data_IF_235282263874
#
_entry.id   IF_235282263874
#
_cell.length_a   1.000
_cell.length_b   1.000
_cell.length_c   1.000
_cell.angle_alpha   90.00
_cell.angle_beta   90.00
_cell.angle_gamma   90.00
#
_symmetry.space_group_name_H-M   'P 1'
#
loop_
_entity.id
_entity.type
_entity.pdbx_description
1 polymer ?
#
# COMPACT_ATOMS: atom_id res chain seq x y z
N UNK A 1 -8.33 -0.97 13.10
CA UNK A 1 -7.44 -1.72 11.88
C UNK A 1 -6.56 -1.17 11.29
N UNK A 2 -5.43 -2.04 11.41
CA UNK A 2 -4.61 -2.08 10.69
C UNK A 2 -3.92 -1.65 9.64
N UNK A 3 -5.02 -2.06 8.66
CA UNK A 3 -4.69 -1.73 7.23
C UNK A 3 -4.92 -0.25 6.61
N UNK A 4 -6.20 0.59 7.45
CA UNK A 4 -6.28 1.75 7.58
C UNK A 4 -5.27 2.47 7.88
N UNK A 5 -4.45 2.26 8.82
CA UNK A 5 -3.09 2.50 9.44
C UNK A 5 -2.18 3.13 8.53
N UNK A 6 -1.67 1.22 7.54
CA UNK A 6 -0.92 1.31 6.78
C UNK A 6 -1.03 2.25 5.52
N UNK A 7 -2.49 2.13 5.08
CA UNK A 7 -2.80 2.96 4.05
C UNK A 7 -2.87 4.86 4.36
N UNK A 8 -3.11 5.24 5.67
CA UNK A 8 -2.63 6.58 6.03
C UNK A 8 -1.19 6.48 6.36
N UNK A 9 -0.82 5.50 6.61
CA UNK A 9 0.96 5.39 6.89
C UNK A 9 1.48 5.92 5.40
N UNK A 10 0.87 4.83 4.33
CA UNK A 10 1.75 5.62 3.31
C UNK A 10 1.80 6.71 2.55
N UNK A 11 0.44 7.33 2.83
CA UNK A 11 -0.36 8.92 2.46
C UNK A 11 0.71 9.84 3.51
N UNK A 12 0.92 9.45 4.31
CA UNK A 12 1.83 10.34 5.33
C UNK A 12 3.61 10.66 4.91
N UNK A 13 3.61 9.19 4.74
CA UNK A 13 5.13 8.76 3.94
C UNK A 13 5.42 9.76 2.71
N UNK A 14 4.35 9.90 2.17
CA UNK A 14 4.55 10.54 0.39
C UNK A 14 4.12 12.23 0.73
N UNK A 15 3.45 12.75 2.38
CA UNK A 15 3.11 13.88 2.45
C UNK A 15 1.89 14.44 1.53
N UNK A 16 1.18 13.49 1.40
CA UNK A 16 -0.35 13.76 0.76
C UNK A 16 -1.10 14.52 1.72
N UNK A 17 -1.22 14.50 2.40
CA UNK A 17 -2.34 15.07 3.54
C UNK A 17 -1.89 15.75 4.62
N UNK A 18 -0.74 16.16 4.77
CA UNK A 18 -0.15 16.53 5.75
C UNK A 18 -0.09 18.05 5.37
N UNK A 19 -0.30 18.95 6.59
CA UNK A 19 -0.01 19.98 6.44
C UNK A 19 0.85 20.53 7.47
N UNK A 20 1.44 21.63 7.90
CA UNK A 20 2.53 22.09 9.00
C UNK A 20 1.51 22.84 9.68
N UNK A 21 1.88 21.66 10.86
CA UNK A 21 0.96 22.50 11.86
C UNK A 21 -0.40 21.71 12.37
N UNK A 22 -0.66 20.93 11.50
CA UNK A 22 -1.77 20.31 11.38
C UNK A 22 -1.99 18.87 12.45
N UNK A 23 -3.24 18.25 12.73
CA UNK A 23 -2.97 17.01 13.34
C UNK A 23 -2.84 16.03 12.56
N UNK A 24 -1.85 15.05 13.08
CA UNK A 24 -1.46 13.67 12.46
C UNK A 24 -2.91 12.86 12.38
N UNK A 25 -2.90 12.55 11.31
CA UNK A 25 -4.57 11.81 11.12
C UNK A 25 -4.46 10.81 11.84
N UNK A 26 -3.42 9.65 11.53
CA UNK A 26 -3.03 8.40 11.96
C UNK A 26 -3.20 8.82 13.72
N UNK A 27 -3.04 9.15 14.30
CA UNK A 27 -2.89 9.47 15.82
C UNK A 27 -4.56 8.92 16.73
N UNK A 28 -5.07 8.10 16.88
CA UNK A 28 -6.22 7.52 17.28
C UNK A 28 -5.54 6.50 18.11
N UNK A 29 -5.03 6.99 19.93
CA UNK A 29 -5.31 6.25 20.70
C UNK A 29 -5.93 6.00 21.48
N UNK A 30 -5.88 4.48 22.38
CA UNK A 30 -6.70 3.95 22.92
C UNK A 30 -7.79 4.90 23.42
N UNK A 31 -8.96 5.04 23.74
CA UNK A 31 -9.86 5.65 24.30
C UNK A 31 -10.34 5.10 25.84
N UNK A 32 -10.66 4.19 25.66
CA UNK A 32 -11.13 3.48 26.42
C UNK A 32 -11.03 2.56 28.61
N UNK A 33 -9.32 3.54 28.26
CA UNK A 33 -8.56 3.28 29.30
C UNK A 33 -7.47 4.36 29.43
N UNK A 34 -7.52 5.22 30.73
CA UNK A 34 -7.42 6.44 31.19
C UNK A 34 -5.85 6.70 30.96
N UNK A 35 -5.05 5.13 30.98
CA UNK A 35 -3.60 5.49 30.68
C UNK A 35 -2.83 5.72 29.45
N UNK A 36 -3.89 5.12 28.22
CA UNK A 36 -3.62 4.93 27.21
C UNK A 36 -4.28 6.69 26.24
N UNK A 37 -5.22 7.03 26.85
CA UNK A 37 -6.28 8.09 26.34
C UNK A 37 -5.42 8.93 25.40
N UNK A 38 -4.09 9.41 26.48
CA UNK A 38 -3.33 10.64 25.53
C UNK A 38 -1.60 9.94 25.20
N UNK A 39 -1.70 8.70 25.12
CA UNK A 39 -0.38 7.93 25.28
C UNK A 39 -0.21 8.03 23.50
N UNK A 40 1.36 7.67 23.13
CA UNK A 40 1.58 8.22 22.04
C UNK A 40 1.13 7.16 21.11
N UNK A 41 0.94 6.61 19.41
CA UNK A 41 0.87 5.59 18.93
C UNK A 41 2.05 5.65 18.71
N UNK A 42 2.17 4.04 18.61
CA UNK A 42 3.62 3.51 18.17
C UNK A 42 3.31 2.00 17.10
N UNK A 43 4.30 2.35 16.32
CA UNK A 43 4.26 1.53 15.00
C UNK A 43 6.02 1.22 15.24
N UNK A 44 6.08 -0.47 14.83
CA UNK A 44 6.96 -0.96 14.73
C UNK A 44 6.97 -1.77 13.14
N UNK A 45 7.83 -1.60 12.17
CA UNK A 45 7.76 -2.47 11.09
C UNK A 45 9.26 -2.87 10.48
N UNK A 46 9.26 -4.28 10.73
CA UNK A 46 10.48 -5.15 10.60
C UNK A 46 10.30 -5.73 8.65
N UNK A 47 11.29 -5.45 7.73
CA UNK A 47 10.95 -5.78 6.30
C UNK A 47 12.53 -5.87 5.34
N UNK A 48 12.20 -6.71 4.67
CA UNK A 48 13.34 -7.01 3.75
C UNK A 48 13.59 -5.91 2.46
N UNK A 49 14.10 -5.18 2.17
CA UNK A 49 14.20 -4.53 0.83
C UNK A 49 15.32 -4.64 0.03
N UNK A 50 15.58 -5.03 -1.34
CA UNK A 50 17.15 -5.21 -1.69
C UNK A 50 17.70 -6.22 -1.08
N UNK A 51 17.53 -7.06 0.00
CA UNK A 51 17.83 -8.43 0.19
C UNK A 51 18.65 -7.15 1.72
N UNK A 52 18.17 -6.34 2.05
CA UNK A 52 18.98 -6.07 3.24
C UNK A 52 17.68 -5.92 4.06
N UNK A 53 17.50 -6.03 5.94
CA UNK A 53 16.49 -6.29 6.66
C UNK A 53 16.60 -5.05 7.31
N UNK A 54 15.35 -4.32 7.34
CA UNK A 54 15.07 -3.11 7.74
C UNK A 54 14.45 -3.19 9.19
N UNK A 55 14.46 -2.71 10.25
CA UNK A 55 13.70 -2.01 11.11
C UNK A 55 13.18 -0.49 11.10
N UNK A 56 12.13 0.02 11.04
CA UNK A 56 11.38 1.15 10.87
C UNK A 56 10.88 1.60 12.48
N UNK A 57 10.79 2.36 13.03
CA UNK A 57 10.20 2.62 14.06
C UNK A 57 9.53 4.33 14.53
N UNK A 58 7.90 4.50 14.75
CA UNK A 58 7.89 6.21 14.61
C UNK A 58 6.83 5.68 16.03
N UNK A 59 7.23 6.85 17.35
CA UNK A 59 6.34 7.17 17.88
C UNK A 59 5.89 8.24 17.35
N UNK A 60 4.61 8.90 18.03
CA UNK A 60 3.94 10.11 18.03
C UNK A 60 2.56 10.52 18.48
N UNK A 61 2.52 11.66 18.76
CA UNK A 61 1.33 12.25 19.75
C UNK A 61 0.40 12.86 18.13
N UNK A 62 -0.58 13.80 18.90
CA UNK A 62 -1.57 14.63 17.84
C UNK A 62 -0.89 15.34 16.89
N UNK A 63 -0.07 16.03 17.34
CA UNK A 63 0.57 16.99 16.13
C UNK A 63 2.56 16.79 16.21
N UNK A 64 2.72 16.06 16.60
CA UNK A 64 4.44 15.93 17.03
C UNK A 64 4.84 14.35 16.99
N UNK A 65 5.96 14.02 16.38
CA UNK A 65 6.58 12.86 16.43
C UNK A 65 7.69 12.83 17.10
N UNK A 66 7.66 11.97 18.25
CA UNK A 66 8.42 11.88 19.20
C UNK A 66 9.71 11.15 18.98
N UNK A 67 9.61 10.11 18.87
CA UNK A 67 10.47 8.77 17.68
C UNK A 67 10.21 8.42 16.33
N UNK A 68 11.52 8.74 15.88
CA UNK A 68 11.57 8.44 14.28
C UNK A 68 12.69 7.82 14.08
N UNK A 69 12.81 6.37 13.82
CA UNK A 69 13.84 5.18 13.59
C UNK A 69 14.24 4.18 12.67
N UNK A 70 15.45 4.37 11.98
CA UNK A 70 15.51 3.43 10.99
C UNK A 70 17.12 3.15 10.86
N UNK A 71 16.65 1.75 11.25
CA UNK A 71 18.00 0.96 11.50
C UNK A 71 17.80 -1.04 10.22
N UNK A 72 19.53 -0.55 9.46
CA UNK A 72 19.64 -1.37 8.66
C UNK A 72 20.48 -3.04 9.14
N UNK A 73 20.58 -4.26 8.66
CA UNK A 73 21.14 -5.62 8.68
C UNK A 73 21.94 -5.60 7.89
N UNK A 74 23.08 -4.82 7.07
CA UNK A 74 23.35 -5.23 6.34
C UNK A 74 24.48 -6.35 6.67
N UNK A 75 24.98 -7.47 5.99
CA UNK A 75 25.09 -9.18 6.52
C UNK A 75 24.76 -9.42 7.80
N UNK A 76 23.75 -8.97 7.94
CA UNK A 76 23.09 -9.38 9.75
C UNK A 76 23.97 -8.68 10.49
N UNK A 77 24.52 -7.69 10.16
CA UNK A 77 24.90 -6.40 11.56
C UNK A 77 24.25 -5.52 11.85
N UNK A 78 23.71 -4.97 12.99
CA UNK A 78 22.53 -3.86 12.97
C UNK A 78 23.56 -2.70 12.67
N UNK A 79 22.79 -1.79 11.74
CA UNK A 79 23.31 -0.78 11.80
C UNK A 79 22.27 0.67 11.76
N UNK A 80 22.75 1.69 12.39
CA UNK A 80 21.65 2.76 12.54
C UNK A 80 21.90 3.46 11.53
N UNK A 81 20.85 3.53 10.81
CA UNK A 81 20.97 4.92 9.37
C UNK A 81 20.52 6.13 10.34
N UNK A 82 19.53 6.55 11.15
CA UNK A 82 18.88 7.71 11.68
C UNK A 82 18.44 7.52 12.91
N UNK A 83 18.43 8.23 13.66
CA UNK A 83 17.37 8.40 14.93
C UNK A 83 17.03 9.87 14.97
N UNK A 84 15.75 10.47 15.22
CA UNK A 84 14.90 11.39 15.35
C UNK A 84 14.24 11.20 17.00
N UNK A 85 14.38 12.05 17.53
CA UNK A 85 14.18 12.29 18.88
C UNK A 85 13.56 13.95 19.47
N UNK A 86 12.35 13.78 20.13
CA UNK A 86 12.00 14.70 20.64
C UNK A 86 12.34 14.74 22.04
N UNK A 87 13.30 15.78 22.38
CA UNK A 87 13.82 15.95 23.78
C UNK A 87 12.69 16.41 25.09
N UNK A 88 12.74 15.78 26.23
CA UNK A 88 11.75 16.59 27.19
C UNK A 88 11.89 18.10 27.39
N UNK A 89 12.97 18.52 27.70
CA UNK A 89 13.64 19.57 27.77
C UNK A 89 13.29 20.65 26.95
N UNK A 90 13.43 20.50 25.52
CA UNK A 90 13.27 20.55 24.24
C UNK A 90 12.06 20.67 23.53
N UNK A 91 10.75 21.42 23.99
CA UNK A 91 9.80 20.86 23.44
C UNK A 91 10.11 21.63 21.66
N UNK A 92 10.64 22.45 21.61
CA UNK A 92 10.92 23.57 20.35
C UNK A 92 11.84 22.91 19.40
N UNK A 93 12.87 21.78 19.68
CA UNK A 93 13.62 21.28 18.47
C UNK A 93 13.56 19.74 18.76
N UNK A 94 14.00 19.20 17.64
CA UNK A 94 14.18 17.45 17.49
C UNK A 94 15.56 17.86 17.81
N UNK A 95 16.12 16.25 18.18
CA UNK A 95 17.90 16.13 17.59
C UNK A 95 17.69 15.00 17.13
N UNK A 96 18.47 15.35 15.89
CA UNK A 96 17.88 14.16 14.57
C UNK A 96 20.01 13.92 14.82
N UNK A 97 20.23 12.44 14.73
CA UNK A 97 21.57 11.63 14.46
C UNK A 97 21.26 11.26 13.55
N UNK A 98 22.63 10.62 12.45
CA UNK A 98 22.97 10.00 11.78
C UNK A 98 23.89 8.89 11.90
N UNK A 99 23.80 7.62 11.16
CA UNK A 99 24.77 7.05 11.89
C UNK A 99 26.05 7.50 11.22
N UNK A 100 26.90 6.55 11.54
CA UNK A 100 28.44 6.55 10.88
C UNK A 100 28.50 6.78 9.57
N UNK A 101 27.86 5.69 8.74
CA UNK A 101 27.54 5.64 7.51
C UNK A 101 27.33 6.86 6.86
N UNK A 102 26.68 7.96 7.42
CA UNK A 102 25.67 8.50 6.97
C UNK A 102 26.09 9.99 7.49
N UNK A 103 27.50 9.69 8.39
CA UNK A 103 27.83 11.46 8.82
C UNK A 103 28.19 12.38 7.87
N UNK A 104 28.40 12.38 6.95
CA UNK A 104 27.88 13.45 6.03
C UNK A 104 26.86 14.42 5.96
N UNK A 105 25.47 13.83 6.66
CA UNK A 105 24.88 14.85 6.54
C UNK A 105 24.63 15.42 7.24
N UNK A 106 24.16 16.31 7.45
CA UNK A 106 24.05 17.95 8.72
C UNK A 106 22.61 18.01 8.85
N UNK A 107 22.34 18.88 9.79
CA UNK A 107 20.99 18.97 10.62
C UNK A 107 20.12 19.02 8.96
N UNK A 108 18.69 18.55 9.00
CA UNK A 108 17.56 18.45 8.47
C UNK A 108 16.77 19.52 9.28
N UNK A 109 16.14 20.33 8.52
CA UNK A 109 14.74 21.40 8.63
C UNK A 109 13.47 20.21 8.54
N UNK A 110 12.90 19.70 9.85
CA UNK A 110 11.61 18.85 9.33
C UNK A 110 10.41 19.31 10.11
N UNK A 111 9.69 19.44 9.65
CA UNK A 111 8.54 19.76 10.83
C UNK A 111 8.01 18.55 11.69
N UNK A 112 7.57 19.08 12.84
CA UNK A 112 7.15 18.48 14.17
C UNK A 112 6.31 17.22 13.59
N UNK A 113 5.31 17.32 12.48
CA UNK A 113 4.64 16.55 11.84
C UNK A 113 4.76 15.59 10.67
N UNK A 114 5.75 15.94 10.26
CA UNK A 114 6.57 15.16 9.11
C UNK A 114 7.64 14.46 9.61
N UNK A 115 7.46 12.95 8.53
CA UNK A 115 8.43 12.08 8.90
C UNK A 115 9.56 12.45 8.25
N UNK A 116 10.87 12.09 9.13
CA UNK A 116 12.27 12.59 8.45
C UNK A 116 12.58 11.35 6.74
N UNK A 117 11.94 10.31 7.59
CA UNK A 117 12.08 9.05 5.96
C UNK A 117 11.74 9.75 4.05
N UNK A 118 10.67 10.87 5.22
CA UNK A 118 9.89 11.67 3.47
C UNK A 118 10.71 12.43 2.99
N UNK A 119 11.93 12.93 3.36
CA UNK A 119 13.07 13.88 2.57
C UNK A 119 13.84 12.97 1.66
N UNK A 120 14.21 11.27 1.86
CA UNK A 120 14.95 10.98 1.15
C UNK A 120 13.97 10.17 0.12
N UNK A 121 12.80 10.04 -0.24
CA UNK A 121 11.74 10.29 -1.32
C UNK A 121 11.93 10.90 -2.41
N UNK A 122 12.32 12.39 -2.02
CA UNK A 122 11.90 13.47 -2.74
C UNK A 122 13.44 14.33 -3.40
N UNK A 123 13.71 14.85 -1.65
CA UNK A 123 14.92 15.89 -2.04
C UNK A 123 16.25 15.37 -1.39
N UNK A 124 16.37 14.50 -0.91
CA UNK A 124 17.50 14.23 -0.34
C UNK A 124 18.05 12.35 -0.46
N UNK A 125 17.98 12.38 -1.94
CA UNK A 125 18.75 10.06 -1.89
C UNK A 125 19.69 9.94 -1.46
N UNK A 126 19.35 8.69 -0.85
CA UNK A 126 20.38 8.53 0.42
C UNK A 126 19.96 6.47 -0.08
N UNK A 127 20.95 6.19 -0.60
CA UNK A 127 20.31 4.56 -1.17
C UNK A 127 20.13 3.58 0.14
N UNK A 128 20.21 3.52 1.11
CA UNK A 128 19.70 2.41 2.58
C UNK A 128 18.41 2.98 3.12
N UNK A 129 18.36 4.56 2.94
CA UNK A 129 17.10 5.16 3.45
C UNK A 129 16.17 5.02 1.95
N UNK A 130 16.75 5.20 0.95
CA UNK A 130 15.98 5.39 0.11
C UNK A 130 15.02 3.98 -0.29
N UNK A 131 15.74 3.07 -0.28
CA UNK A 131 15.56 1.96 -0.71
C UNK A 131 14.62 1.09 0.37
N UNK A 132 14.51 1.38 1.75
CA UNK A 132 13.43 1.37 2.68
C UNK A 132 12.42 2.21 2.79
N UNK A 133 12.25 3.51 2.43
CA UNK A 133 11.33 4.44 1.75
C UNK A 133 10.12 3.56 0.97
N UNK A 134 11.05 3.84 -0.54
CA UNK A 134 10.28 3.08 -1.59
C UNK A 134 9.48 1.81 -1.48
N UNK A 135 10.06 0.91 -0.22
CA UNK A 135 9.79 -0.54 -0.08
C UNK A 135 8.41 -0.29 1.02
N UNK A 136 7.91 0.40 1.67
CA UNK A 136 7.33 1.29 2.39
C UNK A 136 5.79 1.54 1.75
N UNK A 137 6.36 2.78 0.91
CA UNK A 137 5.60 3.39 -0.11
C UNK A 137 4.83 2.53 -1.58
N UNK A 138 5.84 1.64 -2.11
CA UNK A 138 5.30 0.42 -2.82
C UNK A 138 4.86 -0.65 -1.94
N UNK A 139 4.11 -0.84 -0.76
CA UNK A 139 3.05 -1.71 -0.19
C UNK A 139 1.74 -1.72 -1.23
N UNK A 140 1.23 -2.87 -1.78
CA UNK A 140 0.30 -2.80 -2.36
C UNK A 140 -1.04 -3.01 -0.89
N UNK A 141 -2.03 -2.27 -0.64
CA UNK A 141 -2.78 -1.74 0.28
C UNK A 141 -4.55 -2.03 -0.56
N UNK A 142 -5.38 -2.91 -0.16
CA UNK A 142 -6.43 -3.39 -0.38
C UNK A 142 -7.43 -3.14 0.69
N UNK A 143 -8.31 -2.03 0.81
CA UNK A 143 -9.15 -1.48 2.08
C UNK A 143 -10.36 -2.58 2.20
N UNK A 144 -10.40 -3.59 1.65
CA UNK A 144 -11.66 -4.59 1.97
C UNK A 144 -12.39 -4.26 0.71
N UNK A 145 -13.00 -5.05 0.35
CA UNK A 145 -14.59 -4.73 -0.76
C UNK A 145 -15.60 -4.26 -0.53
N UNK A 146 -15.92 -3.10 -1.04
CA UNK A 146 -16.95 -2.71 -0.55
C UNK A 146 -18.47 -1.75 -1.87
N UNK A 147 -19.04 -2.31 -2.26
CA UNK A 147 -20.08 -2.08 -3.33
C UNK A 147 -19.42 -0.57 -3.94
N UNK A 148 -19.56 0.65 -3.11
CA UNK A 148 -19.19 1.73 -3.24
C UNK A 148 -17.53 2.10 -3.78
N UNK A 149 -16.88 1.17 -3.66
CA UNK A 149 -15.14 1.43 -3.23
C UNK A 149 -14.42 0.93 -4.56
N UNK A 150 -15.55 -0.16 -5.11
CA UNK A 150 -14.46 -1.61 -6.14
C UNK A 150 -14.16 -0.35 -7.45
N UNK A 151 -15.00 0.05 -7.81
CA UNK A 151 -14.86 0.79 -9.04
C UNK A 151 -13.74 2.39 -9.58
N UNK A 152 -14.08 2.98 -8.24
CA UNK A 152 -14.21 4.51 -8.00
C UNK A 152 -12.73 5.39 -7.77
N UNK A 153 -12.17 3.91 -7.38
CA UNK A 153 -10.70 4.51 -6.39
C UNK A 153 -9.21 4.08 -6.98
N UNK A 154 -9.86 2.74 -8.35
CA UNK A 154 -8.32 2.53 -8.74
C UNK A 154 -8.23 2.67 -10.23
N UNK A 155 -8.63 4.03 -10.49
CA UNK A 155 -8.26 4.41 -11.83
C UNK A 155 -6.52 4.68 -12.02
N UNK A 156 -5.76 4.60 -11.19
CA UNK A 156 -4.26 4.21 -11.76
C UNK A 156 -4.06 2.89 -11.79
N UNK A 157 -4.58 1.95 -11.18
CA UNK A 157 -4.41 0.25 -11.15
C UNK A 157 -5.00 0.64 -12.49
N UNK A 158 -6.12 0.32 -13.31
CA UNK A 158 -6.69 0.30 -14.69
C UNK A 158 -5.57 1.13 -15.68
N UNK A 159 -5.41 2.07 -15.27
CA UNK A 159 -4.01 2.98 -16.00
C UNK A 159 -2.70 1.96 -16.82
N UNK A 160 -2.50 1.33 -15.22
CA UNK A 160 -1.45 0.44 -15.14
C UNK A 160 -1.68 -0.70 -15.81
N UNK A 161 -2.57 -1.18 -15.73
CA UNK A 161 -2.79 -2.70 -16.87
C UNK A 161 -3.58 -2.53 -18.33
N UNK A 162 -4.09 -1.30 -18.22
CA UNK A 162 -3.57 -0.64 -19.71
C UNK A 162 -2.70 -0.66 -20.74
N UNK A 163 -1.49 0.16 -20.04
CA UNK A 163 -0.21 0.52 -19.95
C UNK A 163 0.71 -1.00 -20.23
N UNK A 164 -0.02 -2.43 -19.47
CA UNK A 164 1.29 -3.39 -19.40
C UNK A 164 0.25 -4.48 -20.07
N UNK A 165 0.24 -5.14 -21.45
CA UNK A 165 -0.44 -6.01 -22.15
C UNK A 165 -0.68 -7.63 -21.42
N UNK A 166 1.26 -7.81 -21.21
CA UNK A 166 1.12 -9.08 -20.96
C UNK A 166 0.44 -9.32 -19.40
N UNK A 167 0.40 -8.61 -18.52
CA UNK A 167 -0.43 -8.63 -16.96
C UNK A 167 -1.82 -8.84 -17.22
N UNK A 168 -2.56 -7.87 -18.38
CA UNK A 168 -3.85 -8.20 -18.72
C UNK A 168 -4.10 -9.57 -19.38
N UNK A 169 -2.99 -10.22 -19.96
CA UNK A 169 -3.36 -11.36 -20.18
C UNK A 169 -2.94 -12.45 -19.00
N UNK A 170 -2.07 -12.55 -18.21
CA UNK A 170 -2.30 -13.14 -17.33
C UNK A 170 -3.34 -13.00 -16.06
N UNK A 171 -4.02 -11.47 -15.80
CA UNK A 171 -5.17 -11.42 -15.55
C UNK A 171 -6.67 -12.40 -15.92
N UNK A 172 -6.51 -11.57 -17.13
CA UNK A 172 -8.19 -12.98 -18.22
C UNK A 172 -7.63 -14.59 -17.86
N UNK A 173 -6.30 -14.81 -18.09
CA UNK A 173 -6.45 -16.56 -17.52
C UNK A 173 -6.53 -16.50 -15.99
N UNK A 174 -6.23 -15.91 -14.93
CA UNK A 174 -6.35 -15.67 -13.31
C UNK A 174 -8.10 -16.01 -13.78
N UNK A 175 -8.94 -14.94 -14.50
CA UNK A 175 -10.32 -14.97 -14.10
C UNK A 175 -11.08 -15.64 -14.24
N UNK A 176 -10.48 -16.48 -15.37
CA UNK A 176 -11.43 -17.82 -16.32
C UNK A 176 -11.00 -19.14 -15.58
N UNK A 177 -9.50 -18.97 -15.32
CA UNK A 177 -9.44 -20.23 -14.13
C UNK A 177 -10.26 -20.54 -12.61
N UNK A 178 -10.81 -18.71 -12.37
CA UNK A 178 -11.66 -19.05 -11.04
C UNK A 178 -12.87 -19.08 -11.28
N UNK A 179 -13.70 -19.41 -12.92
CA UNK A 179 -14.79 -20.36 -13.27
C UNK A 179 -15.65 -18.73 -13.06
N UNK A 180 -15.59 -17.48 -13.45
CA UNK A 180 -16.35 -16.25 -13.12
C UNK A 180 -17.12 -16.50 -14.52
N UNK A 181 -16.78 -16.77 -15.35
CA UNK A 181 -17.66 -17.45 -16.57
C UNK A 181 -17.42 -16.30 -17.88
N UNK A 182 -15.99 -15.08 -17.23
CA UNK A 182 -15.29 -14.53 -18.13
C UNK A 182 -14.52 -15.81 -18.86
N UNK A 183 -14.62 -15.14 -20.13
CA UNK A 183 -13.74 -15.77 -21.05
C UNK A 183 -12.32 -14.84 -21.78
N UNK A 184 -12.64 -13.34 -21.51
CA UNK A 184 -11.27 -12.33 -21.90
C UNK A 184 -11.89 -11.30 -21.38
N UNK A 185 -11.37 -10.18 -21.19
CA UNK A 185 -12.21 -8.78 -21.48
C UNK A 185 -11.16 -7.46 -21.95
N UNK A 186 -11.45 -6.45 -22.01
CA UNK A 186 -11.05 -5.06 -22.83
C UNK A 186 -10.72 -4.07 -22.03
N UNK A 187 -10.04 -3.11 -22.70
CA UNK A 187 -9.65 -2.05 -21.51
C UNK A 187 -9.96 -0.72 -23.03
N UNK A 188 -10.60 -0.27 -23.00
CA UNK A 188 -10.52 1.16 -23.79
C UNK A 188 -10.34 2.18 -22.83
N UNK A 189 -9.39 3.16 -23.12
CA UNK A 189 -9.35 4.51 -23.07
C UNK A 189 -10.09 5.25 -22.91
N UNK A 190 -10.62 5.94 -21.60
CA UNK A 190 -11.78 7.25 -22.33
C UNK A 190 -10.75 8.66 -21.88
N UNK A 191 -11.82 9.68 -21.77
CA UNK A 191 -11.21 10.68 -21.27
C UNK A 191 -10.93 10.77 -20.05
N UNK A 192 -11.84 10.27 -19.24
CA UNK A 192 -11.78 10.32 -17.30
C UNK A 192 -10.94 8.99 -16.86
N UNK A 193 -10.66 7.95 -17.53
CA UNK A 193 -9.76 6.90 -17.58
C UNK A 193 -10.06 5.71 -18.19
N UNK A 194 -10.12 4.58 -17.98
CA UNK A 194 -10.12 3.30 -18.65
C UNK A 194 -11.06 2.41 -18.09
N UNK A 195 -12.29 2.61 -19.70
CA UNK A 195 -13.20 1.22 -19.23
C UNK A 195 -12.62 -0.02 -19.46
N UNK A 196 -13.66 -1.04 -18.54
CA UNK A 196 -13.24 -2.49 -18.70
C UNK A 196 -14.86 -3.06 -19.17
N UNK A 197 -14.26 -3.91 -20.17
CA UNK A 197 -15.76 -4.63 -20.56
C UNK A 197 -15.76 -6.31 -20.57
N UNK A 198 -15.79 -6.64 -20.25
CA UNK A 198 -16.10 -8.40 -19.47
C UNK A 198 -16.48 -8.62 -20.87
N UNK A 199 -15.84 -10.05 -21.24
CA UNK A 199 -16.46 -10.86 -22.45
C UNK A 199 -16.68 -12.19 -22.03
N UNK A 200 -18.04 -12.75 -22.42
CA UNK A 200 -19.15 -13.64 -22.17
C UNK A 200 -19.22 -15.08 -22.92
N UNK A 201 -19.60 -16.32 -22.48
CA UNK A 201 -19.36 -17.01 -24.09
C UNK A 201 -21.09 -16.64 -24.07
N UNK A 202 -21.62 -16.60 -25.09
CA UNK A 202 -23.45 -16.39 -25.72
C UNK A 202 -23.51 -17.70 -25.97
N UNK A 203 -24.70 -18.49 -25.40
CA UNK A 203 -25.03 -20.37 -25.43
C UNK A 203 -26.48 -19.74 -25.97
N UNK A 204 -27.00 -20.64 -26.78
CA UNK A 204 -28.63 -20.60 -27.33
C UNK A 204 -28.78 -22.30 -27.48
N UNK A 205 -29.80 -22.86 -26.59
CA UNK A 205 -29.95 -24.28 -26.45
C UNK A 205 -29.30 -25.19 -25.62
N UNK A 206 -28.09 -24.35 -25.20
CA UNK A 206 -26.75 -25.04 -24.54
C UNK A 206 -25.63 -25.27 -25.83
N UNK A 207 -25.84 -24.87 -27.10
CA UNK A 207 -24.97 -24.47 -27.83
C UNK A 207 -24.01 -23.34 -27.71
N UNK A 208 -22.96 -22.75 -27.68
CA UNK A 208 -22.18 -21.73 -28.01
C UNK A 208 -22.12 -21.11 -29.05
N UNK A 209 -22.81 -20.40 -29.24
CA UNK A 209 -23.52 -19.59 -30.57
C UNK A 209 -22.32 -18.45 -30.64
N UNK A 210 -21.41 -17.54 -30.24
CA UNK A 210 -20.64 -16.52 -29.67
C UNK A 210 -20.47 -16.21 -28.45
N UNK A 211 -19.69 -14.76 -28.63
CA UNK A 211 -19.31 -14.30 -27.55
C UNK A 211 -20.52 -12.82 -27.22
N UNK A 212 -20.54 -12.30 -25.35
CA UNK A 212 -21.33 -11.27 -25.42
C UNK A 212 -20.78 -9.94 -24.37
N UNK A 213 -20.41 -9.17 -24.09
CA UNK A 213 -19.92 -8.50 -23.52
C UNK A 213 -20.98 -7.69 -22.12
N UNK A 214 -20.05 -7.42 -21.68
CA UNK A 214 -21.11 -6.77 -20.21
C UNK A 214 -19.70 -5.87 -19.44
N UNK A 215 -19.92 -4.53 -19.75
CA UNK A 215 -19.24 -3.61 -18.26
C UNK A 215 -19.11 -4.41 -17.25
N UNK A 216 -17.75 -4.11 -16.41
CA UNK A 216 -17.16 -4.73 -15.38
C UNK A 216 -18.30 -4.36 -14.14
N UNK A 217 -19.28 -2.96 -14.35
CA UNK A 217 -19.69 -2.62 -13.06
C UNK A 217 -20.71 -2.80 -13.38
N UNK A 218 -21.40 -3.83 -14.14
CA UNK A 218 -22.53 -4.94 -14.40
C UNK A 218 -22.01 -6.10 -13.52
N UNK A 219 -21.22 -6.71 -13.57
CA UNK A 219 -20.89 -8.16 -13.03
C UNK A 219 -21.16 -8.07 -11.71
N UNK A 220 -21.63 -9.69 -11.28
CA UNK A 220 -21.46 -9.72 -10.24
C UNK A 220 -20.20 -9.24 -8.98
N UNK A 221 -20.59 -8.91 -7.48
CA UNK A 221 -19.82 -8.23 -6.93
C UNK A 221 -18.60 -9.08 -6.69
N UNK A 222 -18.79 -10.51 -6.86
CA UNK A 222 -17.06 -11.01 -6.64
C UNK A 222 -16.25 -11.27 -7.83
N UNK A 223 -16.63 -11.45 -8.82
CA UNK A 223 -16.39 -11.10 -10.19
C UNK A 223 -15.56 -10.25 -10.53
N UNK A 224 -16.19 -8.64 -9.61
CA UNK A 224 -15.27 -7.28 -9.85
C UNK A 224 -14.55 -7.07 -8.34
N UNK A 225 -14.95 -7.83 -7.22
CA UNK A 225 -13.51 -8.06 -6.21
C UNK A 225 -12.56 -9.17 -6.68
N UNK A 226 -12.62 -10.07 -7.37
CA UNK A 226 -11.50 -10.71 -7.98
C UNK A 226 -11.16 -10.19 -9.30
N UNK A 227 -11.86 -9.56 -9.78
CA UNK A 227 -10.58 -8.74 -11.19
C UNK A 227 -9.83 -7.04 -10.38
N UNK A 228 -9.96 -6.79 -9.27
CA UNK A 228 -8.87 -5.79 -8.77
C UNK A 228 -8.45 -6.67 -7.77
N UNK A 229 -8.43 -7.82 -7.30
CA UNK A 229 -7.56 -8.58 -6.45
C UNK A 229 -6.47 -9.25 -7.10
N UNK A 230 -6.81 -9.74 -8.21
CA UNK A 230 -6.06 -10.17 -9.59
C UNK A 230 -5.09 -8.95 -9.83
N UNK A 231 -5.81 -7.51 -10.46
CA UNK A 231 -4.71 -6.67 -10.62
C UNK A 231 -3.88 -6.28 -9.46
N UNK A 232 -4.14 -6.26 -7.91
CA UNK A 232 -3.27 -6.00 -7.41
C UNK A 232 -2.20 -6.79 -6.76
N UNK A 233 -2.50 -8.10 -7.15
CA UNK A 233 -1.85 -9.63 -6.94
C UNK A 233 -0.36 -9.56 -7.91
N UNK A 234 -0.97 -8.93 -9.16
CA UNK A 234 0.25 -8.48 -10.69
C UNK A 234 0.84 -7.54 -9.90
N UNK A 235 -0.02 -6.76 -9.87
CA UNK A 235 1.39 -5.02 -9.33
C UNK A 235 1.89 -5.97 -8.35
N UNK A 236 1.67 -6.30 -6.76
CA UNK A 236 2.46 -6.85 -5.55
C UNK A 236 3.88 -7.65 -6.51
N UNK A 237 3.40 -8.47 -7.56
CA UNK A 237 4.18 -9.90 -8.01
C UNK A 237 5.35 -9.01 -8.48
N UNK A 238 5.25 -8.01 -9.32
CA UNK A 238 5.86 -7.43 -10.22
C UNK A 238 7.01 -6.28 -9.54
N UNK A 239 6.11 -5.74 -8.74
CA UNK A 239 7.42 -4.92 -7.89
C UNK A 239 8.05 -5.89 -6.68
N UNK A 240 8.06 -7.00 -6.14
CA UNK A 240 8.31 -7.68 -4.81
C UNK A 240 8.18 -7.05 -3.85
N UNK A 241 6.33 -6.62 -3.75
CA UNK A 241 6.07 -5.69 -2.96
C UNK A 241 5.12 -6.66 -2.15
N UNK A 242 4.61 -6.19 -0.41
CA UNK A 242 3.99 -6.95 0.07
C UNK A 242 2.62 -6.85 -0.14
N UNK A 243 1.62 -7.11 -0.11
CA UNK A 243 -0.17 -7.40 -0.67
C UNK A 243 -0.39 -7.11 1.00
N UNK A 244 -1.00 -6.07 1.52
CA UNK A 244 -2.04 -6.09 2.68
C UNK A 244 -3.47 -5.98 2.11
N UNK A 245 -4.35 -6.80 2.77
CA UNK A 245 -5.78 -7.11 1.99
C UNK A 245 -6.74 -7.52 3.35
N UNK A 246 -7.86 -6.68 3.69
CA UNK A 246 -8.52 -6.60 4.68
C UNK A 246 -9.95 -7.61 3.87
N UNK A 247 -10.66 -8.88 4.70
CA UNK A 247 -11.91 -9.44 4.47
C UNK A 247 -11.90 -9.75 3.21
N UNK A 248 -10.44 -10.36 2.72
CA UNK A 248 -10.07 -10.64 1.21
C UNK A 248 -11.00 -11.82 1.12
N UNK A 249 -11.62 -12.61 2.48
CA UNK A 249 -13.08 -13.76 1.94
C UNK A 249 -14.77 -12.95 1.85
N UNK A 250 -14.41 -11.84 1.76
CA UNK A 250 -16.03 -11.05 1.41
C UNK A 250 -16.16 -11.00 0.00
N UNK A 251 -16.94 -12.10 -0.09
CA UNK A 251 -17.84 -11.60 -2.08
C UNK A 251 -17.19 -12.84 -2.53
N UNK A 252 -16.36 -13.69 -1.68
CA UNK A 252 -15.46 -14.97 -2.80
C UNK A 252 -15.51 -16.13 -2.00
N UNK A 253 -15.28 -17.10 -2.84
CA UNK A 253 -15.82 -18.37 -2.88
C UNK A 253 -14.55 -19.23 -2.12
N UNK A 254 -14.71 -19.54 -0.56
CA UNK A 254 -13.27 -20.21 -0.12
C UNK A 254 -12.43 -20.84 -0.59
N UNK A 255 -12.87 -21.71 -1.75
CA UNK A 255 -11.52 -21.97 -2.36
C UNK A 255 -10.60 -20.98 -3.24
N UNK A 256 -11.58 -20.02 -4.11
CA UNK A 256 -10.94 -18.87 -4.60
C UNK A 256 -10.13 -18.36 -3.50
N UNK A 257 -10.29 -17.85 -2.47
CA UNK A 257 -9.41 -17.00 -1.01
C UNK A 257 -8.23 -18.30 -0.87
N UNK A 258 -8.60 -19.60 -0.74
CA UNK A 258 -7.02 -20.66 -0.61
C UNK A 258 -6.33 -20.25 -2.01
N UNK A 259 -6.98 -20.80 -2.83
CA UNK A 259 -6.04 -19.67 -4.03
C UNK A 259 -5.21 -18.76 -4.00
N UNK A 260 -5.68 -17.46 -3.69
CA UNK A 260 -4.81 -16.57 -3.84
C UNK A 260 -4.18 -16.83 -2.68
N UNK A 261 -4.08 -17.16 -1.61
CA UNK A 261 -3.31 -17.70 -0.22
C UNK A 261 -2.23 -18.38 -1.11
N UNK A 262 -2.32 -19.40 -1.84
CA UNK A 262 -0.92 -20.18 -2.39
C UNK A 262 -0.64 -19.51 -3.69
N UNK A 263 -1.07 -18.42 -3.82
CA UNK A 263 0.37 -17.95 -5.27
C UNK A 263 1.42 -16.75 -4.01
N UNK A 264 1.55 -16.82 -2.82
CA UNK A 264 2.37 -16.47 -2.14
C UNK A 264 3.05 -17.10 -1.31
#
# INVERSE_FOLDING_TARGET
>A
NIIKFLYGFRRWLLNIDNRVGEDIALYQPFKFDSATADAPTEFTMEFIAQKVRYKYEVHFVRQQIILESLISYPNGKQTQLYERILLPDNKESDTIKFGSSLSSFKAFNVFKNQLLMSKFLKDTPCEPITNAAKYLVDMVISNGFHEDTILGEDKEMLRWLYSHPDYKKMLAEFLTFADTGLTDFQLEKRSDGVEVTSLHGLYKDGEGIGKTDLPLKEESFGTRALFIIGCHILQALQNGSPFFIDEMDSGLHSYITRLIVDIF
#
